data_IF_078594301881
#
_entry.id   IF_078594301881
#
_cell.length_a   1.000
_cell.length_b   1.000
_cell.length_c   1.000
_cell.angle_alpha   90.00
_cell.angle_beta   90.00
_cell.angle_gamma   90.00
#
_symmetry.space_group_name_H-M   'P 1'
#
loop_
_entity.id
_entity.type
_entity.pdbx_description
1 polymer ?
#
# COMPACT_ATOMS: atom_id res chain seq x y z
N UNK A 1 -10.91 11.78 -21.61
CA UNK A 1 -9.68 12.52 -22.01
C UNK A 1 -9.04 11.83 -23.05
N UNK A 2 -9.25 11.98 -24.31
CA UNK A 2 -9.14 11.50 -25.23
C UNK A 2 -8.25 10.34 -25.59
N UNK A 3 -8.65 9.05 -25.65
CA UNK A 3 -7.69 7.47 -27.12
C UNK A 3 -6.86 8.48 -27.63
N UNK A 4 -6.87 9.38 -28.24
CA UNK A 4 -5.46 10.18 -29.19
C UNK A 4 -4.55 10.70 -27.99
N UNK A 5 -4.45 10.49 -27.21
CA UNK A 5 -2.92 11.39 -26.33
C UNK A 5 -2.26 9.68 -26.40
N UNK A 6 -3.29 8.37 -26.17
CA UNK A 6 -2.41 6.99 -26.14
C UNK A 6 -1.64 6.48 -27.51
N UNK A 7 -2.76 7.21 -28.58
CA UNK A 7 -2.33 7.26 -30.09
C UNK A 7 -0.97 7.99 -30.35
N UNK A 8 -0.92 9.36 -29.44
CA UNK A 8 0.33 10.16 -29.62
C UNK A 8 1.42 9.41 -28.68
N UNK A 9 0.98 9.02 -28.04
CA UNK A 9 2.49 8.19 -26.95
C UNK A 9 2.80 6.94 -27.79
N UNK A 10 2.24 6.19 -28.31
CA UNK A 10 2.35 4.84 -29.20
C UNK A 10 3.04 5.60 -30.19
N UNK A 11 2.27 7.05 -31.28
CA UNK A 11 3.43 7.34 -32.07
C UNK A 11 4.50 7.93 -31.70
N UNK A 12 5.01 8.54 -30.35
CA UNK A 12 6.23 9.02 -30.32
C UNK A 12 7.24 8.03 -29.62
N UNK A 13 7.02 7.15 -29.97
CA UNK A 13 7.80 5.73 -29.54
C UNK A 13 7.85 4.96 -30.60
N UNK A 14 7.39 5.16 -31.52
CA UNK A 14 7.64 4.43 -33.08
C UNK A 14 8.15 5.44 -33.87
N UNK A 15 8.36 6.60 -33.65
CA UNK A 15 9.03 7.95 -33.84
C UNK A 15 10.26 8.58 -33.09
N UNK A 16 11.19 7.22 -32.49
CA UNK A 16 12.37 7.78 -32.53
C UNK A 16 13.02 7.77 -33.91
N UNK A 17 14.10 8.71 -33.77
CA UNK A 17 14.86 8.62 -34.95
C UNK A 17 15.80 7.80 -35.04
N UNK A 18 16.35 7.02 -35.86
CA UNK A 18 17.21 6.39 -36.13
C UNK A 18 18.91 7.06 -35.73
N UNK A 19 18.82 7.77 -34.88
CA UNK A 19 20.26 8.21 -34.76
C UNK A 19 21.00 8.12 -33.83
N UNK A 20 22.51 7.94 -34.44
CA UNK A 20 23.33 7.15 -33.68
C UNK A 20 23.35 5.39 -32.67
N UNK A 21 24.34 4.96 -33.10
CA UNK A 21 24.74 3.91 -32.56
C UNK A 21 24.78 4.25 -30.83
N UNK A 22 23.76 4.08 -30.35
CA UNK A 22 23.58 4.03 -28.82
C UNK A 22 23.63 2.13 -28.76
N UNK A 23 24.49 1.56 -28.25
CA UNK A 23 25.01 0.60 -27.81
C UNK A 23 23.96 0.34 -26.88
N UNK A 24 22.85 -0.45 -27.11
CA UNK A 24 21.49 -0.47 -26.30
C UNK A 24 21.91 -1.83 -25.41
N UNK A 25 22.99 -2.71 -26.29
CA UNK A 25 22.91 -4.11 -25.64
C UNK A 25 24.21 -3.64 -24.23
N UNK A 26 25.10 -3.35 -24.60
CA UNK A 26 25.92 -2.26 -23.48
C UNK A 26 25.65 -1.63 -22.47
N UNK A 27 24.22 -0.51 -23.07
CA UNK A 27 23.92 -0.24 -22.01
C UNK A 27 23.22 -0.87 -20.92
N UNK A 28 22.06 -1.69 -21.51
CA UNK A 28 21.30 -3.13 -20.59
C UNK A 28 22.34 -3.56 -19.98
N UNK A 29 23.03 -4.36 -20.54
CA UNK A 29 24.11 -5.08 -19.98
C UNK A 29 24.92 -4.29 -18.80
N UNK A 30 25.46 -3.03 -18.66
CA UNK A 30 26.24 -2.52 -17.75
C UNK A 30 24.95 -1.80 -17.06
N UNK A 31 23.44 -1.29 -17.02
CA UNK A 31 22.36 -0.99 -16.45
C UNK A 31 22.07 -2.14 -15.38
N UNK A 32 21.87 -3.20 -15.95
CA UNK A 32 21.44 -4.62 -15.09
C UNK A 32 22.91 -5.23 -14.07
N UNK A 33 23.83 -4.43 -14.37
CA UNK A 33 25.22 -4.60 -13.29
C UNK A 33 25.34 -3.44 -12.38
N UNK A 34 24.62 -2.39 -12.65
CA UNK A 34 25.28 -1.26 -11.73
C UNK A 34 24.22 -0.83 -11.73
N UNK A 35 22.65 -0.94 -11.48
CA UNK A 35 21.45 -0.26 -11.33
C UNK A 35 20.91 -1.15 -9.68
N UNK A 36 20.86 -2.50 -10.12
CA UNK A 36 20.31 -3.53 -9.84
C UNK A 36 20.38 -3.08 -7.67
N UNK A 37 21.55 -2.87 -7.42
CA UNK A 37 21.90 -2.25 -6.09
C UNK A 37 20.82 -1.09 -5.70
N UNK A 38 20.97 -0.63 -6.69
CA UNK A 38 20.59 0.95 -6.24
C UNK A 38 18.71 0.94 -6.09
N UNK A 39 18.12 0.16 -7.07
CA UNK A 39 16.73 0.11 -7.03
C UNK A 39 16.22 -1.29 -6.15
N UNK A 40 17.29 -2.17 -5.39
CA UNK A 40 16.76 -2.73 -4.59
C UNK A 40 17.25 -1.82 -3.06
N UNK A 41 17.80 -1.08 -3.30
CA UNK A 41 18.32 -0.20 -1.91
C UNK A 41 17.03 0.47 -1.69
N UNK A 42 16.51 1.70 -2.99
CA UNK A 42 15.24 2.38 -2.62
C UNK A 42 13.65 1.65 -2.97
N UNK A 43 13.76 0.11 -3.67
CA UNK A 43 12.77 -0.73 -3.47
C UNK A 43 12.33 -0.92 -2.29
N UNK A 44 13.41 -1.43 -1.49
CA UNK A 44 12.39 -1.48 0.17
C UNK A 44 11.92 -0.83 0.82
N UNK A 45 12.25 0.55 0.99
CA UNK A 45 11.61 1.20 2.22
C UNK A 45 10.50 1.96 1.01
N UNK A 46 10.48 2.35 -0.41
CA UNK A 46 9.10 2.26 -0.40
C UNK A 46 8.34 1.67 -0.86
N UNK A 47 8.32 0.41 -0.87
CA UNK A 47 7.62 -0.74 -1.20
C UNK A 47 6.74 -0.95 0.52
N UNK A 48 7.47 -1.15 1.17
CA UNK A 48 6.88 -1.15 3.07
C UNK A 48 6.20 0.01 3.56
N UNK A 49 6.76 1.43 2.98
CA UNK A 49 6.10 2.93 3.01
C UNK A 49 4.79 2.33 2.46
N UNK A 50 4.45 2.32 1.11
CA UNK A 50 3.38 1.97 0.06
C UNK A 50 2.61 1.05 0.79
N UNK A 51 3.00 -0.28 0.99
CA UNK A 51 2.07 -1.72 1.97
C UNK A 51 1.38 -0.81 3.16
N UNK A 52 2.19 -0.07 4.14
CA UNK A 52 1.89 0.56 5.67
C UNK A 52 0.93 1.57 5.29
N UNK A 53 0.75 2.04 4.21
CA UNK A 53 -0.73 2.89 4.08
C UNK A 53 -1.59 2.38 2.89
N UNK A 54 -1.55 1.33 2.61
CA UNK A 54 -2.37 0.89 1.82
C UNK A 54 -3.61 0.46 2.30
N UNK A 55 -5.06 1.15 2.01
CA UNK A 55 -5.98 0.75 2.32
C UNK A 55 -7.18 0.62 1.31
N UNK A 56 -7.15 0.50 0.63
CA UNK A 56 -7.93 -0.39 -0.59
C UNK A 56 -7.62 -1.12 -2.04
N UNK A 57 -8.57 -1.85 -2.15
CA UNK A 57 -8.74 -2.77 -3.71
C UNK A 57 -7.27 -1.57 -4.73
N UNK A 58 -7.97 -0.51 -5.05
CA UNK A 58 -7.23 0.55 -5.94
C UNK A 58 -5.62 0.49 -6.08
N UNK A 59 -5.22 0.26 -4.39
CA UNK A 59 -3.83 0.82 -4.29
C UNK A 59 -3.08 -0.38 -4.36
N UNK A 60 -3.94 -1.81 -4.33
CA UNK A 60 -3.44 -3.11 -4.44
C UNK A 60 -2.83 -3.09 -6.11
N UNK A 61 -3.89 -2.50 -7.24
CA UNK A 61 -3.64 -2.34 -8.34
C UNK A 61 -2.43 -1.34 -8.50
N UNK A 62 -2.19 -0.52 -8.10
CA UNK A 62 -0.91 0.33 -8.31
C UNK A 62 -0.05 0.08 -7.81
N UNK A 63 0.00 -1.07 -6.78
CA UNK A 63 1.18 -1.56 -6.41
C UNK A 63 1.20 -2.77 -7.14
N UNK A 64 0.74 -3.52 -7.61
CA UNK A 64 1.09 -4.45 -8.76
C UNK A 64 1.27 -4.10 -9.98
N UNK A 65 1.13 -3.20 -10.81
CA UNK A 65 1.23 -2.68 -11.59
C UNK A 65 2.65 -2.12 -11.98
N UNK A 66 3.77 -2.31 -12.74
CA UNK A 66 4.65 -1.95 -12.73
C UNK A 66 5.73 -2.20 -11.56
N UNK A 67 5.99 -3.25 -11.39
CA UNK A 67 5.94 -4.47 -9.90
C UNK A 67 7.47 -3.57 -9.36
N UNK A 68 7.62 -2.81 -8.74
CA UNK A 68 9.21 -2.88 -7.92
C UNK A 68 9.01 -3.11 -6.53
N UNK A 69 10.33 -3.88 -6.04
CA UNK A 69 10.44 -4.30 -4.74
C UNK A 69 9.45 -5.53 -4.23
N UNK A 70 9.72 -6.30 -5.17
CA UNK A 70 9.30 -7.96 -5.56
C UNK A 70 10.05 -8.85 -4.51
N UNK A 71 11.02 -8.83 -4.18
CA UNK A 71 11.36 -9.74 -2.82
C UNK A 71 10.97 -8.94 -1.81
N UNK A 72 11.16 -7.81 -1.36
CA UNK A 72 10.62 -6.96 -0.60
C UNK A 72 8.86 -7.25 0.14
N UNK A 73 7.91 -7.29 -1.41
CA UNK A 73 6.37 -8.10 -1.03
C UNK A 73 6.42 -9.40 -0.74
N UNK A 74 7.22 -10.11 -0.67
CA UNK A 74 7.13 -11.47 -1.00
C UNK A 74 7.19 -11.81 0.58
N UNK A 75 8.62 -11.47 1.06
CA UNK A 75 9.06 -10.88 2.92
C UNK A 75 8.06 -10.61 3.29
N UNK A 76 7.56 -9.05 2.93
CA UNK A 76 6.48 -8.79 3.76
C UNK A 76 5.09 -9.11 3.71
N UNK A 77 4.61 -10.15 2.91
CA UNK A 77 3.22 -10.83 3.14
C UNK A 77 3.75 -12.15 3.92
N UNK A 78 5.00 -12.87 3.57
CA UNK A 78 5.32 -13.88 4.53
C UNK A 78 5.66 -13.54 6.11
N UNK A 79 6.12 -12.52 6.36
CA UNK A 79 6.02 -11.78 7.55
C UNK A 79 5.22 -11.14 8.77
N UNK A 80 4.00 -11.07 7.25
CA UNK A 80 2.93 -10.61 8.27
C UNK A 80 1.97 -11.87 8.32
N UNK A 81 1.69 -12.63 7.16
CA UNK A 81 0.54 -13.47 7.07
C UNK A 81 1.31 -14.78 7.26
N UNK A 82 2.61 -15.16 6.85
CA UNK A 82 2.81 -16.57 7.16
C UNK A 82 3.41 -17.44 8.07
N UNK A 83 2.96 -18.79 7.80
CA UNK A 83 3.20 -19.71 9.15
C UNK A 83 5.04 -19.61 9.41
N UNK A 84 5.44 -20.56 11.06
CA UNK A 84 6.76 -20.30 11.06
C UNK A 84 7.49 -20.94 10.43
N UNK A 85 7.08 -22.19 10.01
CA UNK A 85 7.78 -22.36 8.40
C UNK A 85 8.39 -21.57 7.30
N UNK A 86 7.22 -20.40 7.03
CA UNK A 86 7.74 -20.07 6.16
C UNK A 86 8.38 -18.78 6.52
N UNK A 87 8.34 -18.48 7.62
CA UNK A 87 9.04 -17.08 8.49
C UNK A 87 10.19 -17.42 8.58
N UNK A 88 10.54 -18.69 8.79
CA UNK A 88 11.67 -19.54 9.34
C UNK A 88 12.93 -19.38 8.28
N UNK A 89 12.33 -19.67 7.19
CA UNK A 89 12.90 -19.94 5.39
C UNK A 89 13.40 -18.69 4.92
N UNK A 90 12.67 -16.97 5.55
CA UNK A 90 13.21 -16.08 5.32
C UNK A 90 14.05 -15.64 6.32
N UNK A 91 14.55 -16.04 7.52
CA UNK A 91 15.52 -15.93 8.44
C UNK A 91 14.78 -15.39 9.40
N UNK A 92 13.18 -14.89 9.56
CA UNK A 92 12.57 -13.86 10.19
C UNK A 92 11.69 -14.94 11.75
N UNK A 93 12.47 -16.33 11.99
CA UNK A 93 11.38 -17.29 12.78
C UNK A 93 11.04 -16.62 14.15
N UNK A 94 12.13 -15.71 14.74
CA UNK A 94 11.93 -14.98 16.22
C UNK A 94 11.14 -13.39 15.85
N UNK A 95 10.84 -13.17 15.01
CA UNK A 95 10.51 -12.02 15.09
C UNK A 95 8.56 -12.27 15.39
N UNK A 96 8.86 -11.13 16.15
CA UNK A 96 7.25 -10.74 17.39
C UNK A 96 6.74 -10.48 15.91
N UNK A 97 5.00 -10.20 16.30
CA UNK A 97 3.77 -10.59 15.22
C UNK A 97 3.71 -8.65 15.16
N UNK A 98 4.19 -7.86 16.35
CA UNK A 98 4.04 -6.16 16.22
C UNK A 98 5.18 -5.53 15.33
N UNK A 99 6.53 -6.79 15.13
CA UNK A 99 7.27 -5.94 14.21
C UNK A 99 7.18 -5.71 12.69
N UNK A 100 6.45 -6.79 12.55
CA UNK A 100 5.75 -6.81 10.95
C UNK A 100 4.83 -5.61 11.20
N UNK A 101 4.01 -5.42 11.88
CA UNK A 101 2.37 -4.97 11.95
C UNK A 101 3.22 -3.24 11.67
N UNK A 102 4.18 -2.92 12.79
CA UNK A 102 4.83 -1.74 13.04
C UNK A 102 5.05 -0.77 11.43
N UNK A 103 5.60 -1.82 10.78
CA UNK A 103 6.06 -1.69 9.59
C UNK A 103 6.02 -1.89 8.53
N UNK A 104 4.67 -2.73 8.26
CA UNK A 104 3.42 -3.26 6.76
C UNK A 104 2.42 -3.13 6.72
N UNK A 105 1.50 -2.53 7.96
CA UNK A 105 0.03 -2.63 8.38
C UNK A 105 -0.01 -1.38 8.61
N UNK A 106 -1.50 -0.71 8.07
CA UNK A 106 -1.73 0.86 8.48
C UNK A 106 -2.35 0.78 9.99
N UNK A 107 -2.46 -0.57 10.28
CA UNK A 107 -3.44 -0.89 11.67
C UNK A 107 -2.88 -0.30 13.01
N UNK A 108 -3.21 -0.18 13.97
CA UNK A 108 -2.85 -0.17 15.41
C UNK A 108 -3.44 -1.78 15.92
N UNK A 109 -2.76 -2.19 17.19
CA UNK A 109 -3.24 -3.69 17.60
C UNK A 109 -2.54 -3.10 19.42
N UNK A 110 -2.77 -4.42 20.26
CA UNK A 110 -2.15 -4.65 21.36
C UNK A 110 -1.02 -4.70 21.13
N UNK A 111 -0.39 -5.02 20.57
CA UNK A 111 1.47 -4.80 20.76
C UNK A 111 2.09 -3.71 19.51
N UNK A 112 1.24 -2.64 18.74
CA UNK A 112 1.56 -2.04 17.88
C UNK A 112 1.03 -0.74 18.18
N UNK A 113 0.99 0.54 18.34
CA UNK A 113 0.33 1.74 18.56
C UNK A 113 1.22 3.02 18.33
N UNK A 114 0.46 4.32 17.50
CA UNK A 114 1.09 6.02 17.29
C UNK A 114 1.02 6.36 18.08
N UNK A 115 2.19 7.08 18.04
CA UNK A 115 2.65 8.20 18.99
C UNK A 115 2.79 9.46 17.79
N UNK A 116 2.76 10.16 17.90
CA UNK A 116 3.19 11.84 17.30
C UNK A 116 4.88 11.73 18.41
N UNK A 117 5.72 12.00 17.66
CA UNK A 117 7.22 12.65 17.84
C UNK A 117 7.62 13.74 17.30
N UNK A 118 8.54 14.48 17.93
CA UNK A 118 8.94 15.87 16.99
C UNK A 118 8.77 15.82 15.45
N UNK A 119 7.55 16.69 15.15
CA UNK A 119 6.82 16.63 14.00
C UNK A 119 6.10 15.65 12.93
N UNK A 120 6.12 14.29 13.28
CA UNK A 120 6.30 13.53 12.75
C UNK A 120 5.33 12.22 13.30
N UNK A 121 4.75 11.17 13.09
CA UNK A 121 4.14 10.40 13.84
C UNK A 121 4.71 8.73 13.27
N UNK A 122 5.35 8.08 15.21
CA UNK A 122 6.07 7.27 15.45
C UNK A 122 5.01 5.84 15.73
N UNK A 123 5.53 4.96 14.68
CA UNK A 123 4.83 3.40 15.75
C UNK A 123 5.86 2.83 16.20
N UNK A 124 4.92 2.57 17.61
CA UNK A 124 5.75 2.09 18.76
C UNK A 124 5.15 1.19 19.10
N UNK A 125 5.87 0.21 20.26
CA UNK A 125 5.58 -1.48 20.75
C UNK A 125 4.50 -0.94 22.03
N UNK A 126 3.87 -1.38 22.40
CA UNK A 126 2.62 -1.64 23.35
C UNK A 126 2.08 -0.54 24.12
N UNK A 127 1.36 -0.35 24.26
CA UNK A 127 -0.08 0.51 24.93
C UNK A 127 0.32 1.71 25.60
N UNK A 128 0.85 2.79 24.86
CA UNK A 128 0.83 4.56 24.82
C UNK A 128 -0.39 4.82 25.58
N UNK A 129 -0.80 6.14 26.19
CA UNK A 129 -1.39 6.74 27.04
C UNK A 129 -1.83 7.72 25.77
N UNK A 130 -2.65 8.19 24.90
CA UNK A 130 -3.18 8.84 24.13
C UNK A 130 -4.84 9.27 24.08
N UNK A 131 -5.53 10.45 24.41
CA UNK A 131 -7.04 10.39 24.85
C UNK A 131 -8.23 11.26 23.78
N UNK A 132 -8.44 10.44 23.04
CA UNK A 132 -9.53 11.07 22.31
C UNK A 132 -11.13 11.86 22.95
N UNK A 133 -10.81 13.10 22.56
CA UNK A 133 -11.63 13.85 22.97
C UNK A 133 -13.22 14.39 21.91
N UNK A 134 -14.15 14.54 21.92
CA UNK A 134 -14.63 15.04 20.90
C UNK A 134 -15.59 16.36 21.46
N UNK A 135 -15.28 17.47 20.80
CA UNK A 135 -15.77 18.41 21.52
C UNK A 135 -17.27 18.50 20.51
N UNK A 136 -18.46 18.86 20.90
CA UNK A 136 -19.68 19.01 20.54
C UNK A 136 -20.28 20.14 20.58
N UNK A 137 -20.77 21.09 20.07
CA UNK A 137 -21.83 22.09 20.03
C UNK A 137 -23.28 22.00 19.98
N UNK A 138 -23.98 22.03 20.49
CA UNK A 138 -25.50 21.67 20.47
C UNK A 138 -26.25 22.80 19.80
N UNK A 139 -27.75 23.11 19.05
CA UNK A 139 -28.54 24.12 18.61
C UNK A 139 -28.03 24.89 19.82
N UNK A 140 -28.06 24.81 21.10
CA UNK A 140 -28.75 25.56 22.11
C UNK A 140 -27.16 26.42 22.45
N UNK A 141 -26.36 26.34 21.91
CA UNK A 141 -24.87 26.67 21.90
C UNK A 141 -24.14 25.89 23.13
N UNK A 142 -24.92 25.41 24.05
CA UNK A 142 -24.20 24.57 24.95
C UNK A 142 -23.34 23.34 24.39
N UNK A 143 -21.83 23.47 24.91
CA UNK A 143 -20.83 22.87 24.65
C UNK A 143 -20.45 21.86 25.05
N UNK A 144 -20.61 20.59 25.08
CA UNK A 144 -20.50 18.97 25.85
C UNK A 144 -19.18 18.93 25.48
N UNK A 145 -18.36 18.29 26.44
CA UNK A 145 -16.43 17.36 25.81
C UNK A 145 -17.39 15.83 26.17
N UNK A 146 -17.22 14.79 25.51
CA UNK A 146 -16.86 13.58 25.44
C UNK A 146 -16.23 12.72 24.97
N UNK A 147 -16.28 11.58 25.47
CA UNK A 147 -14.91 10.45 25.16
C UNK A 147 -15.36 10.12 23.37
N UNK A 148 -14.32 9.81 23.03
CA UNK A 148 -14.83 9.42 20.98
C UNK A 148 -15.81 8.63 20.92
N UNK A 149 -15.63 7.23 22.06
CA UNK A 149 -16.44 6.08 21.73
C UNK A 149 -17.94 6.21 22.62
N UNK A 150 -17.83 7.39 23.64
CA UNK A 150 -19.21 7.68 24.01
C UNK A 150 -19.41 8.50 22.61
N UNK A 151 -19.26 9.23 22.13
CA UNK A 151 -19.64 10.19 21.26
C UNK A 151 -20.18 9.32 19.63
N UNK A 152 -19.60 8.15 19.75
CA UNK A 152 -20.39 6.99 18.44
C UNK A 152 -21.26 6.23 18.70
N UNK A 153 -21.61 6.59 19.93
CA UNK A 153 -23.10 5.52 20.44
C UNK A 153 -22.92 4.31 20.88
N UNK A 154 -21.29 4.02 20.64
CA UNK A 154 -21.13 2.66 21.23
C UNK A 154 -21.38 1.90 23.16
N UNK A 155 -21.22 2.50 23.81
CA UNK A 155 -21.73 2.62 24.89
C UNK A 155 -22.89 2.97 25.40
N UNK A 156 -23.48 1.88 24.86
CA UNK A 156 -25.27 1.99 24.93
C UNK A 156 -25.58 1.03 26.21
N UNK A 157 -25.06 0.22 26.14
CA UNK A 157 -25.19 -0.80 27.71
C UNK A 157 -25.57 -0.90 29.53
N UNK A 158 -24.28 -0.07 29.91
CA UNK A 158 -24.61 -0.07 31.33
C UNK A 158 -24.29 1.59 32.02
N UNK A 159 -24.05 2.63 31.26
CA UNK A 159 -24.52 3.63 31.71
C UNK A 159 -26.12 3.82 31.91
N UNK A 160 -26.66 4.39 33.14
CA UNK A 160 -28.13 4.50 33.42
C UNK A 160 -28.54 6.03 32.35
N UNK A 161 -29.70 5.35 32.05
CA UNK A 161 -31.24 6.17 31.14
C UNK A 161 -31.05 7.81 31.57
N UNK A 162 -30.28 8.33 31.96
CA UNK A 162 -30.65 10.14 32.33
C UNK A 162 -29.99 11.38 31.65
N UNK A 163 -29.07 11.20 31.37
CA UNK A 163 -28.68 12.21 30.62
C UNK A 163 -27.88 12.29 28.97
N UNK A 164 -28.29 10.70 28.53
CA UNK A 164 -28.00 11.26 27.28
C UNK A 164 -29.14 11.43 25.78
N UNK A 165 -29.89 12.55 26.50
CA UNK A 165 -30.94 12.64 25.49
C UNK A 165 -29.98 13.68 23.65
N UNK A 166 -29.32 12.76 23.34
CA UNK A 166 -28.44 13.51 21.84
C UNK A 166 -28.53 12.74 20.69
N UNK A 167 -28.84 13.19 19.77
CA UNK A 167 -28.06 12.31 18.33
C UNK A 167 -26.68 12.02 18.40
N UNK A 168 -26.50 10.75 18.07
CA UNK A 168 -24.68 10.56 18.13
C UNK A 168 -23.94 11.52 17.19
N UNK A 169 -23.05 12.37 17.77
CA UNK A 169 -22.04 12.99 16.61
C UNK A 169 -21.64 12.37 15.51
N UNK A 170 -20.94 11.00 15.95
CA UNK A 170 -20.49 10.31 14.99
C UNK A 170 -21.53 9.29 14.48
N UNK A 171 -21.00 8.72 13.05
CA UNK A 171 -22.06 7.53 12.82
C UNK A 171 -21.13 7.02 12.08
N UNK A 172 -21.17 5.44 12.43
CA UNK A 172 -20.17 4.28 11.81
C UNK A 172 -21.03 3.99 10.67
N UNK A 173 -20.37 4.12 9.37
CA UNK A 173 -20.60 3.51 8.15
C UNK A 173 -19.83 2.26 8.15
N UNK A 174 -20.68 1.72 8.35
CA UNK A 174 -20.82 -0.30 9.11
C UNK A 174 -21.16 -0.83 7.81
N UNK A 175 -20.61 -1.47 6.75
CA UNK A 175 -20.92 -2.70 5.74
C UNK A 175 -21.50 -4.09 6.51
N UNK A 176 -22.84 -4.35 6.16
CA UNK A 176 -23.43 -5.54 7.10
C UNK A 176 -22.73 -6.70 7.33
N UNK A 177 -21.41 -7.14 6.93
CA UNK A 177 -20.94 -7.95 6.81
C UNK A 177 -20.37 -8.50 8.33
N UNK A 178 -19.72 -7.44 8.90
CA UNK A 178 -19.11 -7.26 10.44
C UNK A 178 -19.78 -7.03 11.36
N UNK A 179 -21.19 -8.12 11.62
CA UNK A 179 -22.55 -7.75 12.56
C UNK A 179 -22.29 -8.19 13.80
N UNK A 180 -21.29 -9.81 14.10
CA UNK A 180 -21.60 -10.23 15.13
C UNK A 180 -20.04 -10.39 16.62
N UNK A 181 -19.08 -9.78 16.09
CA UNK A 181 -17.90 -9.82 16.95
C UNK A 181 -17.12 -9.28 17.11
N UNK A 182 -16.63 -8.00 17.53
CA UNK A 182 -15.79 -7.34 18.79
C UNK A 182 -16.40 -5.69 19.08
N UNK A 183 -16.88 -6.50 20.26
CA UNK A 183 -17.05 -4.93 21.37
C UNK A 183 -16.20 -5.14 22.06
N UNK A 184 -14.68 -5.34 22.00
CA UNK A 184 -13.43 -5.62 23.58
C UNK A 184 -12.40 -5.16 22.89
N UNK A 185 -12.06 -4.88 21.06
CA UNK A 185 -10.70 -4.87 20.43
C UNK A 185 -9.99 -3.69 21.13
N UNK A 186 -8.47 -3.61 21.21
CA UNK A 186 -7.65 -2.60 21.63
C UNK A 186 -8.34 -1.26 20.91
N UNK A 187 -8.99 -0.20 21.60
CA UNK A 187 -8.85 1.21 20.90
C UNK A 187 -7.88 2.10 20.68
N UNK A 188 -6.51 1.73 20.78
CA UNK A 188 -5.38 2.82 20.04
C UNK A 188 -6.24 3.52 18.84
N UNK A 189 -5.93 4.82 18.97
CA UNK A 189 -6.35 5.54 17.34
C UNK A 189 -5.30 5.47 16.08
N UNK A 190 -5.31 5.53 15.44
CA UNK A 190 -4.68 5.84 14.50
C UNK A 190 -4.33 7.00 13.84
N UNK A 191 -3.01 7.52 14.28
CA UNK A 191 -3.02 8.96 14.07
C UNK A 191 -2.13 8.93 12.71
N UNK A 192 -1.58 8.25 12.05
CA UNK A 192 -1.19 8.12 10.89
C UNK A 192 -1.97 7.99 9.81
N UNK A 193 -3.13 7.55 10.02
CA UNK A 193 -4.96 7.67 8.82
C UNK A 193 -4.73 8.72 9.20
N UNK A 194 -5.55 9.84 10.12
CA UNK A 194 -6.30 10.38 10.52
C UNK A 194 -5.58 11.89 10.37
N UNK A 195 -3.81 12.16 11.18
CA UNK A 195 -3.11 13.33 11.23
C UNK A 195 -2.16 13.12 10.17
N UNK A 196 -1.62 12.18 9.84
CA UNK A 196 -0.19 12.24 9.13
C UNK A 196 -0.33 12.18 7.85
N UNK A 197 -1.22 11.44 7.21
CA UNK A 197 -1.10 11.27 5.93
C UNK A 197 -2.59 12.25 5.32
N UNK A 198 -2.48 13.06 4.47
CA UNK A 198 -3.22 13.69 3.77
C UNK A 198 -3.71 13.27 2.87
N UNK A 199 -4.81 12.43 2.62
CA UNK A 199 -5.37 11.57 1.63
C UNK A 199 -5.72 12.60 0.51
N UNK A 200 -4.81 12.07 -1.04
CA UNK A 200 -5.17 12.85 -2.01
C UNK A 200 -6.36 12.44 -2.65
N UNK A 201 -7.50 13.65 -3.09
CA UNK A 201 -8.45 13.35 -3.58
C UNK A 201 -8.67 12.35 -4.68
N UNK A 202 -9.75 11.24 -4.06
CA UNK A 202 -9.91 9.81 -4.85
C UNK A 202 -9.49 9.76 -6.59
N UNK A 203 -9.76 10.78 -7.46
CA UNK A 203 -9.58 11.27 -8.62
C UNK A 203 -7.85 11.03 -9.01
N UNK A 204 -7.05 11.41 -7.64
CA UNK A 204 -5.53 11.13 -8.51
C UNK A 204 -5.11 9.75 -7.97
N UNK A 205 -6.36 9.01 -7.36
CA UNK A 205 -5.78 7.21 -7.12
C UNK A 205 -6.03 6.58 -8.28
N UNK A 206 -6.97 7.20 -8.62
CA UNK A 206 -8.23 6.58 -10.25
C UNK A 206 -6.87 6.92 -11.23
N UNK A 207 -6.53 8.42 -11.13
CA UNK A 207 -5.53 8.60 -12.17
C UNK A 207 -4.16 7.76 -12.26
N UNK A 208 -3.93 7.41 -11.13
CA UNK A 208 -2.34 6.61 -11.04
C UNK A 208 -2.42 5.31 -11.68
N UNK A 209 -3.93 4.38 -10.98
CA UNK A 209 -4.36 3.14 -11.53
C UNK A 209 -4.42 3.21 -13.30
N UNK A 210 -4.89 4.20 -13.37
CA UNK A 210 -5.04 4.21 -14.94
C UNK A 210 -3.51 4.76 -15.80
N UNK A 211 -2.41 5.22 -15.06
CA UNK A 211 -1.09 5.28 -15.58
C UNK A 211 -0.46 4.52 -15.41
N UNK A 212 -0.55 3.52 -14.74
CA UNK A 212 0.12 1.94 -14.55
C UNK A 212 -0.25 1.42 -15.52
N UNK A 213 -1.34 1.09 -15.47
CA UNK A 213 -1.79 0.65 -16.65
C UNK A 213 -1.85 0.70 -17.89
N UNK A 214 -1.77 2.20 -18.21
CA UNK A 214 -1.34 2.62 -19.45
C UNK A 214 0.48 2.38 -19.82
N UNK A 215 1.35 2.23 -18.80
CA UNK A 215 2.31 2.04 -18.64
C UNK A 215 2.93 0.42 -19.07
N UNK A 216 1.79 -0.43 -18.99
CA UNK A 216 1.92 -1.88 -19.37
C UNK A 216 2.18 -1.89 -20.80
N UNK A 217 1.64 -0.72 -21.60
CA UNK A 217 1.82 -1.21 -23.30
C UNK A 217 3.27 -1.35 -23.53
N UNK A 218 4.08 -1.66 -22.96
CA UNK A 218 5.67 -1.55 -23.47
C UNK A 218 5.50 -3.17 -23.65
N UNK A 219 4.68 -3.51 -23.11
CA UNK A 219 4.22 -5.58 -23.67
C UNK A 219 3.51 -5.92 -24.57
N UNK A 220 2.62 -4.52 -25.20
CA UNK A 220 2.53 -4.42 -26.82
C UNK A 220 3.53 -4.32 -27.50
N UNK A 221 4.50 -3.09 -26.94
CA UNK A 221 5.95 -2.59 -27.68
C UNK A 221 6.75 -3.87 -28.15
N UNK A 222 6.71 -5.04 -26.81
CA UNK A 222 7.12 -5.79 -26.98
C UNK A 222 6.84 -7.26 -27.95
N UNK A 223 5.50 -7.21 -28.12
CA UNK A 223 4.70 -7.96 -29.21
C UNK A 223 5.14 -7.51 -30.49
N UNK A 224 4.75 -6.03 -30.32
CA UNK A 224 5.21 -5.75 -32.13
C UNK A 224 6.73 -5.66 -32.42
N UNK A 225 7.56 -5.85 -31.50
CA UNK A 225 9.27 -5.85 -32.03
C UNK A 225 9.42 -7.15 -32.22
N UNK A 226 9.06 -8.16 -31.48
CA UNK A 226 9.17 -9.21 -31.85
C UNK A 226 8.42 -10.38 -32.99
N UNK A 227 7.35 -10.34 -33.51
CA UNK A 227 6.17 -10.45 -34.47
C UNK A 227 5.98 -9.54 -35.49
N UNK A 228 6.48 -7.93 -35.57
CA UNK A 228 5.80 -7.15 -36.60
C UNK A 228 6.79 -6.85 -37.22
N UNK A 229 8.05 -6.36 -36.52
CA UNK A 229 9.49 -5.64 -37.23
C UNK A 229 10.90 -6.29 -36.91
N UNK A 230 10.95 -7.85 -36.76
CA UNK A 230 11.79 -8.80 -36.54
C UNK A 230 12.98 -8.30 -37.15
N UNK A 231 13.26 -7.87 -38.55
CA UNK A 231 14.13 -6.96 -39.18
C UNK A 231 15.02 -5.99 -38.86
N UNK A 232 14.36 -5.43 -38.04
CA UNK A 232 14.59 -3.92 -37.29
C UNK A 232 15.25 -3.94 -36.39
N UNK A 233 14.63 -4.98 -35.16
CA UNK A 233 15.29 -5.23 -33.86
C UNK A 233 15.73 -6.26 -33.70
N UNK A 234 17.37 -6.45 -34.06
CA UNK A 234 18.13 -7.57 -34.36
C UNK A 234 18.97 -7.38 -33.02
N UNK A 235 19.12 -8.66 -31.84
CA UNK A 235 19.58 -8.51 -30.49
C UNK A 235 20.93 -9.66 -31.31
N UNK A 236 21.79 -8.73 -30.96
CA UNK A 236 23.75 -9.55 -31.39
C UNK A 236 23.54 -10.03 -32.69
N UNK A 237 22.84 -9.03 -33.81
CA UNK A 237 22.92 -9.88 -35.17
C UNK A 237 21.89 -10.84 -35.43
N UNK A 238 21.25 -11.33 -34.64
CA UNK A 238 20.23 -12.06 -34.70
C UNK A 238 18.70 -12.06 -34.81
N UNK A 239 17.55 -12.48 -35.10
CA UNK A 239 16.12 -12.25 -35.28
C UNK A 239 16.22 -12.24 -33.55
N UNK A 240 15.32 -11.89 -32.45
CA UNK A 240 14.31 -12.16 -31.45
C UNK A 240 14.15 -13.86 -31.27
N UNK A 241 14.46 -14.50 -30.67
CA UNK A 241 13.84 -16.03 -30.22
C UNK A 241 12.22 -16.25 -30.45
N UNK A 242 11.91 -16.76 -30.37
CA UNK A 242 10.37 -17.28 -30.69
C UNK A 242 9.91 -17.05 -29.40
N UNK A 243 10.74 -17.46 -28.26
CA UNK A 243 10.24 -18.02 -26.92
C UNK A 243 10.22 -16.82 -26.25
N UNK A 244 11.38 -15.22 -26.48
CA UNK A 244 11.66 -13.71 -25.23
C UNK A 244 10.17 -13.60 -25.21
N UNK A 245 9.12 -13.43 -26.26
CA UNK A 245 7.73 -12.59 -26.12
C UNK A 245 7.44 -13.71 -25.26
N UNK A 246 6.59 -14.21 -25.26
CA UNK A 246 5.85 -14.98 -24.46
C UNK A 246 5.90 -15.52 -23.41
N UNK A 247 7.21 -15.77 -22.71
CA UNK A 247 7.98 -15.94 -21.28
C UNK A 247 7.75 -14.38 -20.70
N UNK A 248 8.06 -13.32 -21.04
CA UNK A 248 8.10 -11.72 -21.07
C UNK A 248 6.61 -11.04 -21.04
N UNK A 249 5.94 -11.88 -21.38
CA UNK A 249 4.36 -11.43 -20.95
C UNK A 249 3.73 -12.37 -20.18
N UNK A 250 4.07 -13.66 -20.01
CA UNK A 250 3.55 -14.45 -19.40
C UNK A 250 4.00 -13.97 -17.79
N UNK A 251 5.24 -14.48 -17.57
CA UNK A 251 5.87 -13.48 -16.69
C UNK A 251 5.90 -12.78 -16.27
N UNK A 252 5.66 -11.31 -16.58
CA UNK A 252 5.10 -10.20 -16.69
C UNK A 252 3.48 -10.15 -16.13
N UNK A 253 2.45 -10.78 -16.64
CA UNK A 253 1.13 -11.03 -16.22
C UNK A 253 1.32 -12.04 -14.79
N UNK A 254 2.29 -12.99 -14.35
CA UNK A 254 2.79 -13.73 -13.50
C UNK A 254 3.07 -13.12 -12.12
N UNK A 255 4.08 -12.12 -12.16
CA UNK A 255 4.17 -11.01 -11.38
C UNK A 255 3.30 -10.24 -10.82
N UNK A 256 2.71 -9.76 -11.73
CA UNK A 256 1.71 -8.23 -11.44
C UNK A 256 0.51 -8.90 -10.70
N UNK A 257 0.10 -10.00 -11.44
CA UNK A 257 -1.15 -10.91 -10.56
C UNK A 257 -0.52 -11.34 -9.06
N UNK A 258 0.74 -12.11 -9.21
CA UNK A 258 1.44 -12.01 -7.58
C UNK A 258 2.00 -11.45 -6.85
N UNK A 259 2.12 -10.08 -7.08
CA UNK A 259 2.18 -8.85 -6.32
C UNK A 259 0.90 -8.35 -5.95
N UNK A 260 -0.12 -8.32 -6.65
CA UNK A 260 -1.51 -8.08 -6.16
C UNK A 260 -2.21 -8.90 -5.15
N UNK A 261 -1.96 -10.20 -5.09
CA UNK A 261 -2.48 -11.17 -4.12
C UNK A 261 -1.45 -10.80 -2.70
N UNK A 262 -0.14 -9.96 -3.16
CA UNK A 262 0.67 -10.18 -1.72
C UNK A 262 0.00 -8.75 -1.26
N UNK A 263 -0.18 -7.54 -2.09
CA UNK A 263 -0.15 -6.42 -1.50
C UNK A 263 -2.32 -6.79 -0.93
N UNK A 264 -2.69 -7.57 -1.36
CA UNK A 264 -4.57 -8.31 -0.91
C UNK A 264 -4.71 -8.91 -0.31
N UNK A 265 -3.58 -9.84 0.19
CA UNK A 265 -3.35 -10.35 1.27
C UNK A 265 -3.03 -9.82 2.94
N UNK A 266 -1.76 -8.68 2.60
CA UNK A 266 -1.15 -7.89 3.88
C UNK A 266 -3.07 -6.92 4.13
N UNK A 267 -3.58 -6.34 2.88
CA UNK A 267 -4.37 -5.94 3.75
C UNK A 267 -5.62 -6.39 3.95
N UNK A 268 -6.03 -7.60 3.88
CA UNK A 268 -7.08 -8.35 4.30
C UNK A 268 -6.56 -8.45 5.93
N UNK A 269 -5.49 -7.98 6.49
CA UNK A 269 -4.92 -8.48 7.70
C UNK A 269 -5.46 -7.37 8.83
N UNK A 270 -6.13 -6.57 7.75
CA UNK A 270 -6.48 -5.07 9.15
C UNK A 270 -8.38 -4.99 8.91
N UNK A 271 -8.91 -5.18 9.52
CA UNK A 271 -10.48 -4.69 9.48
C UNK A 271 -10.60 -2.87 9.82
N UNK A 272 -10.91 -2.37 8.85
CA UNK A 272 -11.16 -0.88 9.01
C UNK A 272 -12.70 -0.20 9.40
N UNK A 273 -12.85 0.77 10.19
CA UNK A 273 -13.70 0.80 10.40
C UNK A 273 -13.88 2.71 10.65
N UNK A 274 -14.83 3.19 9.51
CA UNK A 274 -15.27 4.58 8.62
C UNK A 274 -15.82 5.24 9.63
N UNK A 275 -15.72 6.50 10.15
CA UNK A 275 -16.59 7.23 11.20
C UNK A 275 -16.98 8.38 10.45
N UNK A 276 -18.27 8.82 10.17
CA UNK A 276 -18.29 9.78 9.42
C UNK A 276 -19.49 10.74 10.19
N UNK A 277 -18.94 12.14 10.43
CA UNK A 277 -19.48 13.01 11.08
C UNK A 277 -20.53 13.37 10.93
N UNK A 278 -21.37 13.63 11.59
CA UNK A 278 -22.91 13.78 11.61
C UNK A 278 -23.17 15.15 11.18
N UNK A 279 -23.69 15.91 10.02
CA UNK A 279 -23.89 17.34 9.50
C UNK A 279 -24.82 18.04 10.31
N UNK A 280 -25.44 17.51 11.21
CA UNK A 280 -26.10 17.75 12.01
C UNK A 280 -26.07 18.70 13.23
N UNK A 281 -24.79 18.39 13.82
CA UNK A 281 -23.95 18.60 14.94
C UNK A 281 -22.80 18.70 14.96
N UNK A 282 -22.09 20.24 15.01
CA UNK A 282 -21.10 20.43 15.16
C UNK A 282 -20.11 20.00 16.15
N UNK A 283 -19.19 18.99 15.49
CA UNK A 283 -18.27 17.98 16.45
C UNK A 283 -16.64 18.85 15.73
N UNK A 284 -15.77 18.56 17.05
CA UNK A 284 -14.79 18.88 16.48
C UNK A 284 -13.71 17.76 17.69
N UNK A 285 -12.90 16.63 17.13
CA UNK A 285 -12.13 15.69 17.53
C UNK A 285 -10.97 16.10 17.75
N UNK A 286 -10.08 16.41 18.99
CA UNK A 286 -8.79 16.27 19.69
C UNK A 286 -8.14 14.79 20.25
N UNK A 287 -6.76 14.92 19.33
CA UNK A 287 -6.04 13.69 20.63
C UNK A 287 -5.36 14.37 21.34
N UNK A 288 -5.37 13.83 22.47
CA UNK A 288 -4.35 14.65 23.67
C UNK A 288 -3.18 13.42 23.95
N UNK A 289 -2.08 13.54 23.74
CA UNK A 289 -0.96 12.98 24.24
C UNK A 289 -0.32 13.53 25.65
N UNK A 290 -0.08 12.95 26.79
CA UNK A 290 0.71 13.49 27.91
C UNK A 290 2.07 13.52 27.70
N UNK A 291 2.63 14.34 28.00
CA UNK A 291 4.50 14.15 27.83
C UNK A 291 5.17 13.69 28.45
N UNK A 292 5.87 12.93 28.55
CA UNK A 292 7.48 12.28 29.39
C UNK A 292 7.11 10.83 29.18
N UNK A 293 6.29 10.07 28.19
CA UNK A 293 5.95 8.93 28.29
C UNK A 293 6.93 8.31 27.78
N UNK A 294 7.75 6.73 28.40
CA UNK A 294 8.51 6.16 28.05
C UNK A 294 8.07 5.08 27.49
N UNK A 295 8.57 4.92 26.45
CA UNK A 295 8.58 3.49 25.41
C UNK A 295 9.86 2.92 25.15
N UNK A 296 10.35 1.87 25.45
CA UNK A 296 11.57 1.27 25.33
C UNK A 296 12.66 2.76 25.97
N UNK A 297 13.47 2.83 24.71
CA UNK A 297 14.81 3.95 24.83
C UNK A 297 14.09 5.57 24.84
N UNK A 298 13.26 5.53 24.16
CA UNK A 298 12.42 6.68 23.94
C UNK A 298 11.61 7.58 24.75
N UNK A 299 11.91 9.09 24.88
CA UNK A 299 10.77 9.35 25.36
C UNK A 299 9.56 10.31 24.49
N UNK A 300 8.68 10.18 24.59
CA UNK A 300 7.58 11.26 23.22
C UNK A 300 7.19 12.57 24.15
N UNK A 301 7.34 13.66 23.95
CA UNK A 301 6.83 14.70 24.20
C UNK A 301 5.27 15.04 23.56
N UNK A 302 4.42 15.81 24.91
CA UNK A 302 3.35 16.40 24.70
C UNK A 302 2.82 17.13 23.92
N UNK A 303 1.43 15.93 23.05
CA UNK A 303 0.97 16.77 21.78
C UNK A 303 -0.71 16.99 22.12
N UNK A 304 -1.33 17.72 21.27
CA UNK A 304 -2.68 17.90 21.26
C UNK A 304 -2.79 18.49 19.56
N UNK A 305 -3.56 17.20 19.27
CA UNK A 305 -4.01 17.28 17.51
C UNK A 305 -5.29 17.85 17.81
N UNK A 306 -5.46 18.46 17.14
CA UNK A 306 -7.18 18.82 16.40
C UNK A 306 -7.64 18.43 14.88
N UNK A 307 -8.62 17.59 14.83
CA UNK A 307 -8.99 17.48 13.19
C UNK A 307 -10.76 17.95 13.98
N UNK A 308 -10.69 18.84 12.38
CA UNK A 308 -12.07 19.31 11.92
C UNK A 308 -12.93 18.21 10.78
N UNK A 309 -12.04 17.59 10.43
CA UNK A 309 -12.18 16.66 8.99
C UNK A 309 -13.78 15.87 9.45
N UNK A 310 -14.43 15.46 8.36
CA UNK A 310 -15.85 15.16 8.39
C UNK A 310 -15.84 13.61 8.57
N UNK A 311 -14.35 12.82 8.33
CA UNK A 311 -14.19 11.31 8.05
C UNK A 311 -12.90 11.36 9.24
N UNK A 312 -12.86 9.96 10.05
CA UNK A 312 -12.41 9.11 10.77
C UNK A 312 -12.00 8.02 10.40
N UNK A 313 -10.86 7.37 10.60
CA UNK A 313 -10.85 6.15 10.05
C UNK A 313 -10.04 5.32 11.34
N UNK A 314 -10.50 3.89 11.55
CA UNK A 314 -10.00 3.25 12.98
C UNK A 314 -9.35 2.17 11.88
N UNK A 315 -7.99 1.68 11.59
CA UNK A 315 -7.81 0.20 11.53
C UNK A 315 -7.23 -0.62 12.28
N UNK A 316 -7.85 -1.59 12.75
CA UNK A 316 -7.21 -2.55 13.75
C UNK A 316 -6.71 -3.85 13.36
N UNK A 317 -6.30 -4.67 13.86
CA UNK A 317 -5.41 -5.50 13.32
C UNK A 317 -6.66 -6.81 13.56
N UNK A 318 -6.94 -7.98 12.13
CA UNK A 318 -8.02 -8.90 12.58
C UNK A 318 -7.38 -10.11 12.87
N UNK A 319 -8.11 -10.81 14.12
CA UNK A 319 -7.59 -12.13 14.79
C UNK A 319 -8.33 -13.44 14.10
N UNK A 320 -8.51 -13.11 12.75
CA UNK A 320 -9.75 -14.03 12.26
C UNK A 320 -8.56 -15.13 11.76
N UNK A 321 -8.90 -16.13 11.95
CA UNK A 321 -8.24 -17.52 11.76
C UNK A 321 -8.80 -17.79 10.20
N UNK A 322 -8.29 -17.37 9.05
CA UNK A 322 -8.85 -18.01 7.88
C UNK A 322 -7.83 -18.71 7.28
N UNK A 323 -8.19 -19.80 6.84
CA UNK A 323 -7.32 -20.99 5.84
C UNK A 323 -7.51 -21.02 5.01
N UNK A 324 -8.01 -20.04 3.92
CA UNK A 324 -7.92 -19.36 2.87
C UNK A 324 -6.50 -18.51 2.88
N UNK A 325 -6.34 -18.01 3.49
CA UNK A 325 -5.35 -17.42 3.77
C UNK A 325 -3.66 -17.68 3.59
N UNK A 326 -3.31 -18.91 4.04
CA UNK A 326 -2.32 -19.72 4.02
C UNK A 326 -2.25 -20.40 2.29
N UNK A 327 -3.51 -20.21 1.50
CA UNK A 327 -3.49 -21.15 0.32
C UNK A 327 -3.03 -19.72 -0.71
N UNK A 328 -3.79 -18.40 -0.29
CA UNK A 328 -3.62 -17.24 -0.85
C UNK A 328 -1.86 -17.20 -1.11
N UNK A 329 -1.43 -17.02 0.37
CA UNK A 329 -0.41 -17.06 0.39
C UNK A 329 0.88 -17.49 -0.47
N UNK A 330 0.51 -18.56 -0.49
CA UNK A 330 1.96 -19.88 -1.18
C UNK A 330 1.33 -19.60 -2.65
N UNK A 331 0.55 -18.84 -3.16
CA UNK A 331 0.05 -19.14 -4.50
C UNK A 331 0.43 -17.36 -4.75
N UNK A 332 0.60 -16.76 -4.04
CA UNK A 332 1.17 -15.74 -4.55
C UNK A 332 2.60 -15.59 -4.29
N UNK A 333 3.37 -16.11 -3.17
CA UNK A 333 4.50 -16.80 -3.24
C UNK A 333 5.18 -17.14 -4.90
N UNK A 334 4.58 -18.35 -4.86
CA UNK A 334 4.95 -19.31 -6.20
C UNK A 334 4.67 -18.59 -7.56
N UNK A 335 3.40 -17.80 -7.45
CA UNK A 335 3.16 -16.93 -8.42
C UNK A 335 4.31 -15.50 -8.87
N UNK A 336 4.68 -14.95 -8.11
CA UNK A 336 5.49 -14.23 -7.95
C UNK A 336 6.89 -14.18 -8.13
N UNK A 337 7.73 -15.52 -7.56
CA UNK A 337 9.02 -16.27 -7.95
C UNK A 337 9.02 -16.70 -9.30
N UNK A 338 7.91 -17.39 -9.64
CA UNK A 338 8.08 -18.18 -11.26
C UNK A 338 7.57 -16.76 -11.67
N UNK A 339 7.37 -16.27 -11.70
CA UNK A 339 6.79 -14.82 -12.87
C UNK A 339 8.13 -14.64 -12.65
N UNK A 340 8.90 -13.98 -11.57
CA UNK A 340 10.06 -13.39 -11.80
C UNK A 340 11.16 -14.16 -12.62
N UNK A 341 11.36 -14.94 -12.55
CA UNK A 341 12.42 -16.01 -12.85
C UNK A 341 12.08 -16.27 -14.59
N UNK A 342 10.35 -16.28 -14.90
CA UNK A 342 9.95 -16.64 -16.42
C UNK A 342 10.23 -15.07 -17.37
N UNK A 343 9.97 -14.01 -16.22
CA UNK A 343 9.76 -12.66 -16.84
C UNK A 343 11.35 -12.39 -17.30
N UNK A 344 12.63 -12.89 -16.39
CA UNK A 344 13.73 -12.37 -16.32
C UNK A 344 14.68 -13.01 -17.52
N UNK A 345 14.01 -14.28 -17.82
CA UNK A 345 14.65 -15.03 -18.91
C UNK A 345 14.07 -14.38 -20.08
N UNK A 346 12.37 -14.24 -20.22
CA UNK A 346 11.88 -13.66 -21.60
C UNK A 346 12.74 -12.07 -21.59
N UNK A 347 12.86 -11.06 -20.52
CA UNK A 347 13.19 -9.82 -20.53
C UNK A 347 14.80 -10.57 -21.56
N UNK A 348 15.41 -11.09 -21.29
CA UNK A 348 17.18 -11.57 -21.71
C UNK A 348 17.08 -12.17 -23.18
N UNK A 349 15.60 -12.67 -23.40
CA UNK A 349 15.92 -12.81 -25.23
C UNK A 349 15.34 -11.80 -25.50
N UNK A 350 14.66 -10.22 -25.49
CA UNK A 350 14.26 -9.72 -25.93
C UNK A 350 15.29 -8.13 -26.65
N UNK A 351 15.17 -7.42 -27.31
CA UNK A 351 15.84 -6.26 -27.61
C UNK A 351 15.74 -5.50 -26.60
N UNK A 352 17.25 -4.97 -26.27
CA UNK A 352 17.50 -3.84 -25.63
C UNK A 352 16.72 -3.16 -24.78
N UNK A 353 15.84 -2.40 -25.85
CA UNK A 353 14.84 -0.82 -26.19
C UNK A 353 13.54 -1.41 -25.21
N UNK A 354 13.07 -2.74 -25.18
CA UNK A 354 11.75 -2.86 -24.35
C UNK A 354 12.69 -2.98 -22.56
N UNK A 355 13.92 -4.11 -22.41
CA UNK A 355 14.20 -3.97 -21.16
C UNK A 355 14.60 -2.37 -20.45
N UNK A 356 14.73 -1.15 -21.33
CA UNK A 356 14.91 -0.06 -21.12
C UNK A 356 13.49 0.32 -20.49
N UNK A 357 12.83 0.26 -21.70
CA UNK A 357 11.05 0.76 -21.75
C UNK A 357 10.65 0.50 -20.27
N UNK A 358 10.36 -1.27 -20.38
CA UNK A 358 10.30 -2.05 -18.93
C UNK A 358 11.00 -1.28 -17.33
N UNK A 359 12.19 -1.05 -17.63
CA UNK A 359 12.82 -0.20 -16.50
C UNK A 359 12.06 1.11 -16.19
N UNK A 360 11.94 2.26 -17.33
CA UNK A 360 11.59 3.18 -16.93
C UNK A 360 9.99 3.25 -16.96
N UNK A 361 8.91 2.37 -17.29
CA UNK A 361 7.78 1.84 -16.80
C UNK A 361 7.79 2.04 -15.16
N UNK A 362 8.81 1.02 -14.83
CA UNK A 362 9.16 0.65 -13.08
C UNK A 362 9.54 2.19 -12.39
N UNK A 363 10.08 2.64 -12.96
CA UNK A 363 11.04 4.17 -12.49
C UNK A 363 9.77 5.39 -12.05
N UNK A 364 9.06 5.31 -13.01
CA UNK A 364 7.52 6.28 -13.28
C UNK A 364 6.55 5.29 -12.19
N UNK A 365 6.23 4.65 -12.66
CA UNK A 365 5.70 3.76 -11.39
C UNK A 365 5.94 3.75 -10.12
N UNK A 366 7.70 3.51 -9.54
CA UNK A 366 7.87 4.15 -8.34
C UNK A 366 7.53 5.36 -7.66
N UNK A 367 8.22 6.38 -8.82
CA UNK A 367 7.70 8.18 -8.44
C UNK A 367 6.06 8.19 -7.94
N UNK A 368 5.30 7.52 -8.94
CA UNK A 368 3.93 7.78 -8.56
C UNK A 368 3.51 7.31 -7.49
N UNK A 369 4.10 6.16 -7.12
CA UNK A 369 3.63 5.55 -5.56
C UNK A 369 4.53 6.56 -4.23
N UNK A 370 5.33 7.01 -4.69
CA UNK A 370 5.97 7.93 -3.65
C UNK A 370 5.53 9.10 -3.35
N UNK A 371 4.52 9.89 -4.78
CA UNK A 371 4.08 10.84 -4.72
C UNK A 371 2.63 10.54 -4.46
N UNK A 372 2.03 9.62 -4.25
CA UNK A 372 0.65 9.14 -3.54
C UNK A 372 0.23 9.26 -2.32
N UNK A 373 1.42 9.14 -1.23
CA UNK A 373 2.01 8.80 0.36
C UNK A 373 2.47 10.02 0.29
#
# INVERSE_FOLDING_TARGET
>A
MSISWLYSVLLTLTFLPNTAAFEWDDFTNNLATDLGPLIALFGEQVTKQFLSESLTTWDNIIFAVAPLGILTAVVSAIRVCGSPSLRAFIGRAQEGPGIAEAELLSCTSETTSELWNQGGIARVFGRPQILEIVRTTNKDKETCMRLFDQACGQLKEDASKESASGEPSWIVERDEKTSQFDTRGHLSPNLSLNFGIKRLRKAFTYGAAILGLTLQIVLVYAGLTAYRFPQNFLLNDKPIERYAFPLTFSGTLLVCCGMFLCAYIIENQTDEIYYKRNHRVTSQLYWIQPGGQKIGDQVFEAFVGKSDDAEYIRSSRTDRDRPWVDIILWTAVVMTTIGFVVQFIGLRGMHSSVTVAQLISTLIMAVVRAGLR
#
